data_IF_500395407085
#
_entry.id   IF_500395407085
#
_cell.length_a   1.000
_cell.length_b   1.000
_cell.length_c   1.000
_cell.angle_alpha   90.00
_cell.angle_beta   90.00
_cell.angle_gamma   90.00
#
_symmetry.space_group_name_H-M   'P 1'
#
loop_
_entity.id
_entity.type
_entity.pdbx_description
1 polymer ?
#
# COMPACT_ATOMS: atom_id res chain seq x y z
N UNK A 1 -4.96 4.01 -23.28
CA UNK A 1 -6.20 3.69 -22.41
C UNK A 1 -7.41 2.91 -23.47
N UNK A 2 -8.24 2.71 -22.24
CA UNK A 2 -9.00 1.59 -23.29
C UNK A 2 -10.27 2.12 -22.85
N UNK A 3 -11.36 1.43 -23.31
CA UNK A 3 -12.96 1.84 -23.65
C UNK A 3 -13.90 0.67 -22.98
N UNK A 4 -14.58 0.74 -22.25
CA UNK A 4 -15.49 0.10 -21.53
C UNK A 4 -16.54 -0.12 -21.12
N UNK A 5 -17.59 -0.72 -21.69
CA UNK A 5 -19.26 -0.50 -20.85
C UNK A 5 -19.03 -1.92 -19.66
N UNK A 6 -19.69 -1.46 -18.63
CA UNK A 6 -19.79 -2.61 -17.95
C UNK A 6 -21.50 -2.77 -17.42
N UNK A 7 -21.94 -3.60 -17.82
CA UNK A 7 -23.28 -3.04 -17.23
C UNK A 7 -24.16 -3.99 -15.98
N UNK A 8 -24.88 -3.55 -15.49
CA UNK A 8 -25.81 -4.16 -14.10
C UNK A 8 -24.89 -4.50 -13.23
N UNK A 9 -24.18 -3.47 -12.32
CA UNK A 9 -22.91 -3.52 -11.16
C UNK A 9 -23.94 -2.68 -10.19
N UNK A 10 -23.82 -3.00 -9.04
CA UNK A 10 -24.33 -1.78 -7.82
C UNK A 10 -23.28 -1.15 -7.70
N UNK A 11 -22.99 0.38 -7.62
CA UNK A 11 -21.87 1.15 -7.11
C UNK A 11 -21.72 1.18 -5.85
N UNK A 12 -20.66 0.75 -5.01
CA UNK A 12 -21.02 0.93 -3.47
C UNK A 12 -21.56 0.52 -2.91
N UNK A 13 -22.83 -0.67 -3.73
CA UNK A 13 -23.76 -1.40 -2.83
C UNK A 13 -25.31 -0.87 -3.57
N UNK A 14 -25.07 0.35 -4.16
CA UNK A 14 -26.50 0.87 -4.39
C UNK A 14 -27.39 0.93 -5.33
N UNK A 15 -27.97 1.08 -6.09
CA UNK A 15 -28.90 0.22 -7.40
C UNK A 15 -27.69 0.08 -8.53
N UNK A 16 -28.87 -0.87 -9.07
CA UNK A 16 -28.13 -1.67 -10.53
C UNK A 16 -27.95 -0.01 -11.46
N UNK A 17 -26.59 0.14 -11.95
CA UNK A 17 -26.15 0.53 -12.74
C UNK A 17 -25.30 0.32 -13.73
N UNK A 18 -25.40 0.81 -15.27
CA UNK A 18 -23.86 0.93 -16.06
C UNK A 18 -22.91 1.54 -16.44
N UNK A 19 -21.83 1.28 -16.49
CA UNK A 19 -20.82 2.52 -15.78
C UNK A 19 -20.07 2.33 -17.69
N UNK A 20 -19.73 3.32 -18.01
CA UNK A 20 -19.19 3.87 -19.12
C UNK A 20 -17.93 4.31 -18.95
N UNK A 21 -16.74 3.44 -19.37
CA UNK A 21 -14.94 4.09 -19.17
C UNK A 21 -15.02 4.24 -20.57
N UNK A 22 -14.79 5.90 -20.93
CA UNK A 22 -13.43 6.16 -21.83
C UNK A 22 -12.11 6.84 -21.81
N UNK A 23 -11.18 6.48 -22.28
CA UNK A 23 -9.83 6.82 -22.24
C UNK A 23 -9.41 6.55 -20.69
N UNK A 24 -9.99 5.24 -20.27
CA UNK A 24 -9.29 5.04 -18.95
C UNK A 24 -9.97 6.06 -18.16
N UNK A 25 -11.28 6.67 -18.01
CA UNK A 25 -12.13 7.23 -17.04
C UNK A 25 -13.32 7.10 -17.33
N UNK A 26 -14.23 6.99 -15.86
CA UNK A 26 -15.55 6.69 -16.25
C UNK A 26 -16.63 8.42 -17.06
N UNK A 27 -16.95 8.01 -17.57
CA UNK A 27 -17.04 8.85 -18.89
C UNK A 27 -18.92 9.31 -18.07
N UNK A 28 -19.25 7.82 -18.15
CA UNK A 28 -21.51 7.94 -17.66
C UNK A 28 -21.41 7.05 -16.71
N UNK A 29 -22.76 6.94 -16.03
CA UNK A 29 -23.41 6.05 -15.34
C UNK A 29 -24.73 6.40 -15.14
N UNK A 30 -25.53 5.00 -15.44
CA UNK A 30 -26.74 5.18 -15.31
C UNK A 30 -27.21 3.83 -15.78
N UNK A 31 -28.98 3.27 -16.30
CA UNK A 31 -29.31 2.36 -16.63
C UNK A 31 -29.74 2.35 -18.00
N UNK A 32 -29.45 0.84 -18.41
CA UNK A 32 -29.38 0.67 -20.13
C UNK A 32 -28.20 1.72 -20.71
N UNK A 33 -27.46 1.93 -20.54
CA UNK A 33 -26.31 2.98 -20.88
C UNK A 33 -26.05 2.05 -22.93
N UNK A 34 -26.06 2.95 -23.78
CA UNK A 34 -25.58 2.33 -25.11
C UNK A 34 -24.17 2.82 -25.64
N UNK A 35 -23.37 2.06 -25.94
CA UNK A 35 -22.05 2.79 -26.61
C UNK A 35 -21.68 1.73 -27.89
N UNK A 36 -21.96 2.37 -28.81
CA UNK A 36 -21.57 1.70 -29.58
C UNK A 36 -19.71 1.38 -30.30
N UNK A 37 -19.81 0.24 -30.91
CA UNK A 37 -18.53 0.12 -31.00
C UNK A 37 -17.00 -0.22 -29.82
N UNK A 38 -17.88 -0.28 -28.04
CA UNK A 38 -16.84 -0.63 -26.82
C UNK A 38 -17.51 -1.80 -26.69
N UNK A 39 -16.29 -2.73 -25.87
CA UNK A 39 -16.49 -4.10 -25.43
C UNK A 39 -17.64 -3.28 -24.42
N UNK A 40 -18.40 -4.94 -24.24
CA UNK A 40 -19.01 -4.95 -23.20
C UNK A 40 -19.00 -6.27 -21.97
N UNK A 41 -19.19 -5.74 -21.08
CA UNK A 41 -18.87 -6.63 -19.95
C UNK A 41 -20.19 -6.36 -18.86
N UNK A 42 -20.43 -7.94 -18.91
CA UNK A 42 -21.91 -8.20 -17.80
C UNK A 42 -21.56 -8.02 -16.31
N UNK A 43 -21.97 -7.69 -15.44
CA UNK A 43 -21.21 -7.37 -14.13
C UNK A 43 -22.29 -8.37 -13.27
N UNK A 44 -23.44 -8.47 -13.44
CA UNK A 44 -24.18 -9.71 -13.24
C UNK A 44 -25.03 -9.47 -11.45
N UNK A 45 -25.31 -7.97 -11.67
CA UNK A 45 -25.55 -7.30 -10.49
C UNK A 45 -24.54 -7.53 -8.86
N UNK A 46 -23.07 -7.65 -9.38
CA UNK A 46 -21.73 -7.61 -8.49
C UNK A 46 -21.96 -6.00 -7.46
N UNK A 47 -21.36 -6.14 -6.33
CA UNK A 47 -20.96 -4.95 -6.60
C UNK A 47 -20.02 -4.21 -6.99
N UNK A 48 -19.77 -3.12 -6.72
CA UNK A 48 -18.25 -2.34 -7.79
C UNK A 48 -17.62 -1.24 -6.81
N UNK A 49 -16.12 -0.86 -6.35
CA UNK A 49 -15.73 -0.34 -5.67
C UNK A 49 -14.40 0.18 -6.26
N UNK A 50 -13.84 1.10 -6.20
CA UNK A 50 -12.53 1.43 -6.87
C UNK A 50 -11.73 0.49 -6.67
N UNK A 51 -11.00 -0.11 -7.51
CA UNK A 51 -9.59 -0.65 -7.54
C UNK A 51 -9.19 -1.07 -5.63
N UNK A 52 -8.86 -1.95 -5.72
CA UNK A 52 -8.20 -2.26 -4.75
C UNK A 52 -6.23 -1.86 -4.62
N UNK A 53 -6.19 -1.27 -3.27
CA UNK A 53 -4.41 -0.46 -3.55
C UNK A 53 -4.29 -1.15 -2.14
N UNK A 54 -2.70 -1.50 -2.58
CA UNK A 54 -1.98 -2.33 -1.41
C UNK A 54 -1.03 -0.81 -1.33
N UNK A 55 -1.56 -0.54 -0.70
CA UNK A 55 -0.69 0.96 0.23
C UNK A 55 0.72 1.07 0.60
N UNK A 56 0.98 -0.28 0.98
CA UNK A 56 2.20 -0.20 1.63
C UNK A 56 2.44 -2.27 1.68
N UNK A 57 3.60 -2.05 0.64
CA UNK A 57 4.06 -3.87 0.67
C UNK A 57 5.38 -3.98 0.36
N UNK A 58 6.24 -5.01 0.59
CA UNK A 58 7.34 -5.44 0.01
C UNK A 58 7.70 -6.78 -1.20
N UNK A 59 7.72 -6.22 -2.44
CA UNK A 59 7.40 -7.22 -4.05
C UNK A 59 8.36 -7.70 -3.90
N UNK A 60 9.61 -7.03 -3.40
CA UNK A 60 11.49 -7.57 -3.69
C UNK A 60 11.75 -8.65 -2.89
N UNK A 61 10.71 -9.03 -1.34
CA UNK A 61 11.36 -10.02 -0.86
C UNK A 61 10.35 -11.16 -0.49
N UNK A 62 9.66 -11.28 -1.13
CA UNK A 62 8.34 -12.38 -1.03
C UNK A 62 9.20 -13.97 -1.32
N UNK A 63 8.68 -14.80 -0.63
CA UNK A 63 9.19 -16.02 -1.12
C UNK A 63 7.78 -16.92 -1.15
N UNK A 64 6.95 -15.98 -1.72
CA UNK A 64 5.66 -16.48 -2.49
C UNK A 64 5.75 -17.52 -4.00
N UNK A 65 5.03 -18.45 -4.26
CA UNK A 65 5.20 -20.04 -5.48
C UNK A 65 6.61 -20.19 -4.71
N UNK A 66 7.62 -20.14 -3.80
CA UNK A 66 9.18 -20.34 -3.50
C UNK A 66 8.43 -21.97 -2.59
N UNK A 67 9.49 -23.13 -2.29
CA UNK A 67 9.30 -23.80 -1.49
C UNK A 67 9.22 -23.11 0.14
N UNK A 68 8.78 -23.93 1.31
CA UNK A 68 8.63 -23.62 2.32
C UNK A 68 10.43 -23.09 2.99
N UNK A 69 10.79 -22.23 3.08
CA UNK A 69 12.42 -21.92 4.23
C UNK A 69 11.90 -21.46 5.45
N UNK A 70 12.44 -22.57 6.01
CA UNK A 70 13.07 -22.86 7.49
C UNK A 70 13.46 -21.44 8.00
N UNK A 71 12.27 -20.44 9.19
CA UNK A 71 12.93 -18.93 9.49
C UNK A 71 13.18 -19.12 10.84
N UNK A 72 14.69 -19.04 11.04
CA UNK A 72 15.62 -18.99 12.28
C UNK A 72 15.61 -17.34 12.71
N UNK A 73 14.96 -16.67 12.03
CA UNK A 73 15.14 -15.25 11.95
C UNK A 73 15.27 -14.75 13.89
N UNK A 74 15.81 -13.69 14.35
CA UNK A 74 15.96 -13.24 16.02
C UNK A 74 14.52 -12.56 16.14
N UNK A 75 13.82 -12.85 17.49
CA UNK A 75 12.96 -12.17 17.28
C UNK A 75 12.72 -10.54 17.64
N UNK A 76 13.96 -9.83 17.07
CA UNK A 76 13.89 -8.28 17.29
C UNK A 76 14.06 -7.97 15.67
N UNK A 77 13.78 -6.33 15.63
CA UNK A 77 13.73 -5.78 14.49
C UNK A 77 15.24 -5.40 13.81
N UNK A 78 16.06 -5.55 14.47
CA UNK A 78 17.60 -5.85 13.85
C UNK A 78 17.99 -7.21 13.17
N UNK A 79 17.08 -8.43 14.04
CA UNK A 79 17.51 -9.82 14.04
C UNK A 79 16.97 -10.09 12.38
N UNK A 80 15.77 -9.70 12.44
CA UNK A 80 15.44 -9.82 10.91
C UNK A 80 15.79 -9.50 10.07
N UNK A 81 16.15 -7.77 10.33
CA UNK A 81 17.08 -7.22 8.85
C UNK A 81 17.96 -7.89 8.78
N UNK A 82 19.27 -8.06 9.68
CA UNK A 82 19.87 -8.94 9.19
C UNK A 82 20.14 -10.24 8.79
N UNK A 83 18.96 -11.11 9.37
CA UNK A 83 18.62 -12.53 8.93
C UNK A 83 18.69 -12.62 7.23
N UNK A 84 17.26 -11.80 6.93
CA UNK A 84 17.31 -11.25 5.64
C UNK A 84 17.87 -10.86 4.63
N UNK A 85 18.95 -9.88 4.88
CA UNK A 85 19.93 -9.17 4.11
C UNK A 85 21.00 -10.35 3.95
N UNK A 86 21.21 -11.23 5.18
CA UNK A 86 21.97 -12.37 4.52
C UNK A 86 21.45 -13.19 3.48
N UNK A 87 20.14 -13.65 4.00
CA UNK A 87 19.75 -14.62 3.68
C UNK A 87 19.31 -14.80 2.42
N UNK A 88 18.48 -13.49 1.84
CA UNK A 88 18.29 -13.52 0.19
C UNK A 88 18.75 -14.52 -0.86
N UNK A 89 20.49 -14.35 -0.36
CA UNK A 89 21.09 -15.14 -2.04
C UNK A 89 20.99 -16.52 -1.59
N UNK A 90 21.11 -17.19 -0.24
CA UNK A 90 20.93 -18.26 -0.11
C UNK A 90 19.61 -18.77 -0.49
N UNK A 91 18.60 -18.42 -0.24
CA UNK A 91 17.38 -18.77 -0.26
C UNK A 91 17.21 -18.92 -1.89
N UNK A 92 17.74 -17.84 -2.76
CA UNK A 92 17.61 -17.68 -3.70
C UNK A 92 16.00 -17.39 -4.15
N UNK A 93 16.47 -15.93 -3.38
CA UNK A 93 15.44 -14.97 -3.64
C UNK A 93 15.79 -14.13 -4.79
N UNK A 94 15.10 -14.27 -6.11
CA UNK A 94 15.16 -14.00 -7.59
C UNK A 94 14.51 -11.80 -7.45
N UNK A 95 14.51 -11.20 -7.16
CA UNK A 95 13.74 -9.72 -6.74
C UNK A 95 13.01 -9.63 -8.33
N UNK A 96 12.99 -9.75 -9.22
CA UNK A 96 12.00 -9.64 -10.29
C UNK A 96 11.29 -11.02 -10.46
N UNK A 97 11.14 -12.04 -10.21
CA UNK A 97 10.42 -12.94 -10.36
C UNK A 97 9.50 -13.09 -8.85
N UNK A 98 9.82 -12.69 -7.88
CA UNK A 98 9.54 -12.26 -6.32
C UNK A 98 8.28 -11.72 -6.56
N UNK A 99 8.89 -10.48 -7.21
CA UNK A 99 8.37 -9.36 -7.14
C UNK A 99 6.73 -9.23 -8.16
N UNK A 100 7.22 -9.80 -9.34
CA UNK A 100 6.19 -10.56 -10.30
C UNK A 100 5.12 -11.11 -9.80
N UNK A 101 5.62 -12.39 -8.78
CA UNK A 101 4.67 -13.40 -8.52
C UNK A 101 3.77 -12.65 -7.08
N UNK A 102 4.03 -11.66 -6.97
CA UNK A 102 3.58 -10.80 -5.15
C UNK A 102 2.31 -9.64 -6.35
N UNK A 103 2.98 -8.65 -6.90
CA UNK A 103 2.15 -8.44 -7.42
C UNK A 103 0.88 -9.02 -8.41
N UNK A 104 0.97 -10.17 -9.36
CA UNK A 104 -0.02 -10.28 -10.20
C UNK A 104 -0.82 -11.22 -8.89
N UNK A 105 -0.65 -12.03 -7.85
CA UNK A 105 -1.89 -12.09 -6.97
C UNK A 105 -2.59 -11.02 -6.58
N UNK A 106 -1.81 -9.95 -6.23
CA UNK A 106 -2.61 -8.70 -5.70
C UNK A 106 -3.62 -8.30 -6.81
N UNK A 107 -3.28 -8.31 -7.70
CA UNK A 107 -3.74 -8.25 -9.56
C UNK A 107 -5.03 -9.12 -9.63
N UNK A 108 -4.69 -10.32 -9.76
CA UNK A 108 -5.93 -11.43 -9.09
C UNK A 108 -6.79 -10.74 -8.20
N UNK A 109 -6.43 -10.60 -7.11
CA UNK A 109 -7.10 -10.00 -6.27
C UNK A 109 -8.11 -8.84 -6.02
N UNK A 110 -7.61 -8.32 -7.36
CA UNK A 110 -8.39 -6.67 -7.25
C UNK A 110 -7.64 -5.76 -7.49
N UNK A 111 -6.47 -5.64 -7.31
CA UNK A 111 -5.43 -4.55 -6.93
C UNK A 111 -5.10 -3.40 -8.02
N UNK A 112 -5.12 -2.47 -8.44
CA UNK A 112 -4.93 -1.61 -9.90
C UNK A 112 -4.05 -0.62 -8.94
N UNK A 113 -3.44 -0.26 -7.99
CA UNK A 113 -2.48 0.48 -7.57
C UNK A 113 -1.51 -0.04 -6.32
N UNK A 114 -0.48 0.00 -6.22
CA UNK A 114 0.19 -0.95 -4.91
C UNK A 114 1.53 0.50 -5.06
N UNK A 115 1.50 0.48 -3.45
CA UNK A 115 3.18 1.15 -3.22
C UNK A 115 4.35 0.04 -2.29
N UNK A 116 5.45 -0.26 -2.90
CA UNK A 116 6.14 -1.44 -2.42
C UNK A 116 7.31 -0.32 -2.15
N UNK A 117 7.66 -0.62 -0.61
CA UNK A 117 9.33 -0.07 -0.17
C UNK A 117 10.38 -1.54 -0.52
N UNK A 118 10.98 -1.02 -1.26
CA UNK A 118 11.92 -1.62 -1.61
C UNK A 118 13.16 -1.30 -1.78
N UNK A 119 13.96 -2.28 -0.89
CA UNK A 119 15.39 -2.22 0.22
C UNK A 119 16.55 -1.62 -0.89
N UNK A 120 17.14 -0.76 -0.39
CA UNK A 120 18.43 -0.42 -0.51
C UNK A 120 19.50 -0.64 0.09
N UNK A 121 20.62 -0.83 0.00
CA UNK A 121 21.45 -1.30 1.24
C UNK A 121 22.55 -1.79 0.60
N UNK A 122 23.79 -1.72 1.28
CA UNK A 122 25.24 -1.55 0.66
C UNK A 122 25.91 -3.12 0.87
N UNK A 123 25.11 -4.16 1.03
CA UNK A 123 25.07 -5.60 0.10
C UNK A 123 24.38 -6.05 -0.65
N UNK A 124 23.16 -5.37 -0.83
CA UNK A 124 22.59 -5.70 -2.27
C UNK A 124 22.72 -4.73 -3.18
N UNK A 125 23.52 -3.29 -3.12
CA UNK A 125 22.93 -2.00 -4.31
C UNK A 125 21.66 -1.88 -4.50
N UNK A 126 21.53 -1.77 -5.50
CA UNK A 126 20.40 -1.18 -6.06
C UNK A 126 19.74 -2.51 -7.20
N UNK A 127 19.83 -3.92 -6.96
CA UNK A 127 20.23 -5.41 -7.91
C UNK A 127 18.06 -5.23 -6.94
N UNK A 128 17.93 -4.70 -6.03
CA UNK A 128 16.19 -5.22 -5.49
C UNK A 128 15.82 -4.21 -6.27
N UNK A 129 15.98 -2.52 -6.17
CA UNK A 129 15.58 -1.79 -6.71
C UNK A 129 15.26 -2.32 -8.72
N UNK A 130 16.54 -2.88 -9.15
CA UNK A 130 15.94 -2.99 -10.10
C UNK A 130 14.94 -3.74 -10.88
N UNK A 131 15.05 -4.77 -10.01
CA UNK A 131 13.96 -6.24 -10.62
C UNK A 131 12.62 -5.24 -10.03
N UNK A 132 12.42 -4.65 -9.42
CA UNK A 132 11.02 -4.25 -8.95
C UNK A 132 10.46 -2.97 -10.03
N UNK A 133 11.42 -2.42 -10.65
CA UNK A 133 11.28 -1.68 -11.53
C UNK A 133 11.03 -2.65 -12.93
N UNK A 134 12.00 -3.92 -13.05
CA UNK A 134 11.40 -4.34 -14.23
C UNK A 134 10.16 -4.74 -14.35
N UNK A 135 9.71 -5.50 -12.83
CA UNK A 135 8.51 -5.53 -12.42
C UNK A 135 7.27 -4.59 -12.86
N UNK A 136 7.32 -3.50 -12.65
CA UNK A 136 6.86 -2.29 -12.48
C UNK A 136 6.36 -1.92 -14.43
N UNK A 137 7.63 -2.11 -15.07
CA UNK A 137 7.67 -1.83 -16.90
C UNK A 137 6.74 -3.00 -17.34
N UNK A 138 6.71 -4.12 -16.67
CA UNK A 138 6.54 -5.32 -17.25
C UNK A 138 5.08 -5.39 -16.69
N UNK A 139 4.27 -4.89 -16.00
CA UNK A 139 2.90 -4.75 -15.03
C UNK A 139 1.83 -3.47 -15.65
N UNK A 140 2.54 -2.29 -16.69
CA UNK A 140 2.60 -1.19 -16.27
C UNK A 140 0.72 -0.74 -17.22
N UNK A 141 0.70 -1.89 -17.95
CA UNK A 141 -0.64 -1.98 -18.43
C UNK A 141 -2.06 -2.79 -17.44
N UNK A 142 -1.49 -3.67 -16.30
CA UNK A 142 -2.16 -4.79 -15.51
C UNK A 142 -2.05 -3.92 -13.99
N UNK A 143 -1.55 -3.11 -13.48
CA UNK A 143 -1.55 -1.98 -12.37
C UNK A 143 -0.28 -1.35 -12.07
N UNK A 144 -0.58 0.09 -11.45
CA UNK A 144 0.25 0.85 -10.83
C UNK A 144 1.38 0.49 -9.93
N UNK A 145 2.29 1.04 -9.95
CA UNK A 145 3.70 0.34 -8.93
C UNK A 145 4.24 1.48 -8.52
N UNK A 146 4.08 2.32 -7.45
CA UNK A 146 5.08 3.75 -6.72
C UNK A 146 5.96 2.88 -5.93
N UNK A 147 7.36 3.19 -6.15
CA UNK A 147 8.13 2.37 -5.28
C UNK A 147 8.79 3.74 -4.44
N UNK A 148 9.18 2.87 -2.99
CA UNK A 148 9.60 3.76 -2.23
C UNK A 148 11.27 3.23 -1.69
N UNK A 149 11.93 3.89 -2.16
CA UNK A 149 13.41 3.72 -1.99
C UNK A 149 14.01 3.73 -0.65
N UNK A 150 13.86 2.34 0.05
CA UNK A 150 13.70 2.23 1.78
C UNK A 150 15.51 1.68 1.91
N UNK A 151 15.74 2.45 3.15
CA UNK A 151 16.30 2.10 3.50
C UNK A 151 16.61 0.92 4.32
N UNK A 152 16.01 -0.24 4.28
CA UNK A 152 15.56 -1.42 5.38
C UNK A 152 16.84 -1.60 7.01
N UNK A 153 18.13 -1.23 6.14
CA UNK A 153 19.73 -1.87 6.43
C UNK A 153 20.13 -0.57 7.54
N UNK A 154 19.07 0.43 7.66
CA UNK A 154 19.36 1.95 7.75
C UNK A 154 20.94 2.49 7.30
N UNK A 155 20.93 3.71 7.65
CA UNK A 155 21.27 4.80 6.85
C UNK A 155 22.84 5.42 8.15
N UNK A 156 22.79 5.21 8.89
CA UNK A 156 23.88 6.34 9.83
C UNK A 156 24.81 5.45 10.07
N UNK A 157 24.78 3.91 10.35
CA UNK A 157 25.77 2.73 10.85
C UNK A 157 26.90 2.30 9.70
N UNK A 158 25.76 2.54 8.32
CA UNK A 158 26.52 2.00 7.30
C UNK A 158 26.48 3.14 6.30
N UNK A 159 27.67 3.49 5.93
CA UNK A 159 28.35 4.33 4.99
C UNK A 159 27.64 3.66 3.67
N UNK A 160 27.38 4.79 2.74
CA UNK A 160 27.07 4.27 1.38
C UNK A 160 25.45 4.25 0.98
N UNK A 161 24.63 4.24 2.28
CA UNK A 161 23.44 3.94 1.59
C UNK A 161 22.83 4.92 1.54
N UNK A 162 23.18 5.75 2.09
CA UNK A 162 22.61 7.62 1.14
C UNK A 162 23.04 7.76 0.25
N UNK A 163 23.94 7.18 -0.62
CA UNK A 163 24.50 7.79 -1.77
C UNK A 163 23.26 6.79 -3.09
N UNK A 164 23.48 5.01 -2.21
CA UNK A 164 22.56 4.42 -3.08
C UNK A 164 21.09 5.08 -3.39
N UNK A 165 20.19 5.37 -1.88
CA UNK A 165 19.11 5.86 -1.90
C UNK A 165 18.83 6.97 -2.86
N UNK A 166 20.00 8.28 -2.79
CA UNK A 166 20.04 9.01 -3.86
C UNK A 166 20.30 9.17 -5.84
N UNK A 167 20.96 7.76 -5.67
CA UNK A 167 21.03 7.08 -6.67
C UNK A 167 19.44 6.00 -7.47
N UNK A 168 19.21 5.49 -6.66
CA UNK A 168 17.66 4.84 -6.92
C UNK A 168 16.50 6.42 -7.11
N UNK A 169 16.75 7.44 -6.40
CA UNK A 169 15.57 8.03 -6.54
C UNK A 169 16.01 9.07 -8.11
N UNK A 170 17.18 9.36 -8.35
CA UNK A 170 17.71 9.48 -9.35
C UNK A 170 17.07 8.68 -10.70
N UNK A 171 17.23 7.42 -10.42
CA UNK A 171 16.96 6.62 -11.61
C UNK A 171 15.31 6.41 -11.88
N UNK A 172 14.26 6.96 -10.81
CA UNK A 172 12.95 7.21 -11.02
C UNK A 172 12.05 6.38 -9.93
N UNK A 173 12.73 6.35 -8.76
CA UNK A 173 11.38 5.84 -7.51
C UNK A 173 10.94 7.44 -6.85
N UNK A 174 9.84 7.06 -6.58
CA UNK A 174 9.01 7.67 -6.81
C UNK A 174 8.88 8.27 -5.35
N UNK A 175 9.59 7.77 -4.05
CA UNK A 175 9.66 8.15 -2.80
C UNK A 175 10.53 7.85 -2.04
N UNK A 176 10.69 8.89 -1.11
CA UNK A 176 12.45 8.32 -0.03
C UNK A 176 11.52 7.86 1.17
N UNK A 177 12.44 6.39 0.93
CA UNK A 177 12.15 5.49 2.79
C UNK A 177 12.51 6.01 4.35
N UNK A 178 12.55 5.76 4.92
CA UNK A 178 13.02 5.79 6.09
C UNK A 178 12.86 4.78 7.62
N UNK A 179 13.75 4.10 7.99
CA UNK A 179 12.90 3.78 9.50
C UNK A 179 13.38 3.87 10.87
N UNK A 180 12.89 4.00 11.53
CA UNK A 180 12.91 4.22 13.04
C UNK A 180 14.37 5.01 13.39
N UNK A 181 14.07 6.46 13.54
CA UNK A 181 15.58 7.18 13.86
C UNK A 181 15.80 7.19 14.96
N UNK A 182 14.98 6.35 15.60
CA UNK A 182 15.67 6.69 17.52
C UNK A 182 16.17 4.59 17.99
N UNK A 183 15.12 4.09 17.34
CA UNK A 183 15.20 2.72 17.90
C UNK A 183 16.32 1.93 16.96
N UNK A 184 16.34 2.49 16.03
CA UNK A 184 17.23 1.59 14.74
C UNK A 184 18.64 2.39 14.09
N UNK A 185 18.08 4.09 13.59
CA UNK A 185 19.26 4.02 13.08
C UNK A 185 20.29 4.94 14.25
N UNK A 186 19.81 5.42 15.37
CA UNK A 186 20.41 5.50 16.69
C UNK A 186 20.83 6.74 16.77
N UNK A 187 20.63 7.74 15.57
CA UNK A 187 20.71 9.44 15.40
C UNK A 187 19.91 9.61 14.75
N UNK A 188 18.77 10.37 15.31
CA UNK A 188 17.35 10.19 14.93
C UNK A 188 17.29 12.03 13.74
N UNK A 189 17.94 12.64 14.31
CA UNK A 189 18.60 14.24 14.06
C UNK A 189 18.79 13.93 12.19
N UNK A 190 20.27 12.87 12.38
CA UNK A 190 21.00 12.58 10.85
C UNK A 190 20.25 11.91 10.32
N UNK A 191 19.24 10.55 10.63
CA UNK A 191 18.34 9.71 9.97
C UNK A 191 17.59 11.20 9.75
N UNK A 192 16.64 12.13 10.14
CA UNK A 192 15.90 13.09 9.79
C UNK A 192 16.64 13.67 8.55
N UNK A 193 17.44 14.21 8.75
CA UNK A 193 18.29 15.65 8.03
C UNK A 193 18.59 14.59 6.56
N UNK A 194 18.53 13.28 6.80
CA UNK A 194 18.96 12.23 5.33
C UNK A 194 18.02 12.67 4.39
N UNK A 195 16.88 12.04 4.97
CA UNK A 195 15.95 11.66 4.43
C UNK A 195 15.17 12.67 3.91
N UNK A 196 14.75 13.85 4.73
CA UNK A 196 14.35 15.19 4.09
C UNK A 196 15.22 16.01 3.28
N UNK A 197 16.48 15.84 3.32
CA UNK A 197 17.47 16.02 2.41
C UNK A 197 17.66 15.48 1.14
N UNK A 198 17.26 14.60 1.35
CA UNK A 198 17.15 13.83 -0.61
C UNK A 198 15.68 14.23 -0.85
N UNK A 199 14.43 14.05 -0.27
CA UNK A 199 13.10 15.11 -0.34
C UNK A 199 13.45 15.81 -1.40
N UNK A 200 13.81 16.92 -0.65
CA UNK A 200 14.27 18.15 -0.93
C UNK A 200 15.14 18.03 -2.50
N UNK A 201 16.21 17.90 -2.48
CA UNK A 201 17.28 17.35 -3.66
C UNK A 201 16.41 16.98 -4.76
N UNK A 202 15.34 15.88 -4.61
CA UNK A 202 14.70 15.35 -5.82
C UNK A 202 13.41 15.65 -5.84
N UNK A 203 12.46 16.58 -4.92
CA UNK A 203 11.79 16.89 -5.41
C UNK A 203 10.10 15.99 -4.99
N UNK A 204 10.46 14.86 -4.10
CA UNK A 204 9.77 13.55 -3.95
C UNK A 204 9.36 13.82 -2.78
N UNK A 205 7.74 12.79 -2.30
CA UNK A 205 7.25 12.64 -0.77
C UNK A 205 7.93 11.84 -0.25
N UNK A 206 7.52 11.26 1.14
CA UNK A 206 9.07 10.68 2.35
C UNK A 206 7.42 9.47 2.48
N UNK A 207 7.78 8.75 3.03
CA UNK A 207 7.08 7.16 3.83
C UNK A 207 8.00 6.92 4.70
N UNK A 208 8.13 6.86 5.81
CA UNK A 208 9.12 6.64 6.66
C UNK A 208 7.89 5.52 7.49
N UNK A 209 8.76 4.02 7.79
CA UNK A 209 8.43 3.10 8.99
C UNK A 209 8.45 3.54 10.46
N UNK A 210 7.57 3.88 10.69
CA UNK A 210 7.60 4.14 12.14
C UNK A 210 7.10 2.88 13.14
N UNK A 211 8.10 2.27 13.69
CA UNK A 211 7.50 0.80 14.05
C UNK A 211 7.88 1.40 16.29
N UNK A 212 8.45 2.31 16.53
CA UNK A 212 9.12 2.87 17.44
C UNK A 212 7.74 3.72 18.18
N UNK A 213 7.38 2.63 19.74
CA UNK A 213 6.22 2.86 20.32
C UNK A 213 6.19 3.81 21.93
N UNK A 214 5.11 3.99 21.93
CA UNK A 214 4.61 5.52 23.01
C UNK A 214 5.76 6.49 22.91
N UNK A 215 5.97 6.67 23.86
CA UNK A 215 7.38 7.98 24.27
C UNK A 215 8.14 8.01 23.01
N UNK A 216 8.68 6.99 22.75
CA UNK A 216 10.24 7.04 21.76
C UNK A 216 9.38 7.28 20.05
N UNK A 217 8.38 6.62 19.92
CA UNK A 217 7.93 6.69 18.81
C UNK A 217 6.97 8.42 18.72
N UNK A 218 6.66 8.54 19.79
CA UNK A 218 6.18 10.00 19.88
C UNK A 218 6.93 11.47 19.57
N UNK A 219 8.27 10.94 20.33
CA UNK A 219 9.32 11.48 20.32
C UNK A 219 9.88 11.90 18.64
N UNK A 220 10.42 10.61 18.34
CA UNK A 220 10.21 10.95 16.67
C UNK A 220 9.10 11.20 15.68
N UNK A 221 7.61 11.04 16.36
CA UNK A 221 7.14 11.88 15.38
C UNK A 221 6.73 13.26 15.20
N UNK A 222 6.99 13.69 16.51
CA UNK A 222 7.55 15.36 16.90
C UNK A 222 8.72 16.37 15.74
N UNK A 223 9.76 15.30 15.84
CA UNK A 223 10.63 15.09 15.01
C UNK A 223 10.86 15.55 13.78
N UNK A 224 9.67 14.43 12.80
CA UNK A 224 8.91 14.17 12.00
C UNK A 224 7.98 15.73 12.01
N UNK A 225 7.38 16.06 12.40
CA UNK A 225 6.27 17.23 12.80
C UNK A 225 7.04 18.43 12.27
N UNK A 226 7.92 18.35 12.92
CA UNK A 226 9.19 19.69 13.01
C UNK A 226 9.71 19.97 11.44
N UNK A 227 9.97 19.26 11.20
CA UNK A 227 10.70 19.16 9.57
C UNK A 227 9.79 19.07 8.69
N UNK A 228 8.46 18.80 8.83
CA UNK A 228 7.55 18.93 7.81
C UNK A 228 6.88 20.12 8.13
N UNK A 229 6.92 20.60 9.01
CA UNK A 229 6.56 22.46 9.13
C UNK A 229 7.94 23.35 8.16
N UNK A 230 9.17 22.83 9.03
CA UNK A 230 10.19 23.40 8.55
C UNK A 230 10.53 23.75 7.18
N UNK A 231 10.27 22.68 6.45
CA UNK A 231 10.23 22.52 4.88
C UNK A 231 9.30 22.84 3.82
N UNK A 232 7.79 23.15 4.50
CA UNK A 232 6.96 23.23 4.02
C UNK A 232 6.30 21.99 2.81
N UNK A 233 6.25 20.59 4.17
CA UNK A 233 6.17 19.19 3.25
C UNK A 233 4.65 18.85 3.79
N UNK A 234 4.12 19.27 4.13
CA UNK A 234 2.52 19.55 4.46
C UNK A 234 1.69 18.27 3.54
N UNK A 235 1.01 17.50 3.67
CA UNK A 235 0.75 16.81 2.47
C UNK A 235 1.53 15.11 2.15
N UNK A 236 3.01 15.85 1.98
CA UNK A 236 3.67 14.64 1.51
C UNK A 236 5.14 14.36 2.09
N UNK A 237 4.41 14.17 3.70
CA UNK A 237 5.23 13.04 4.52
C UNK A 237 4.09 12.21 4.82
N UNK A 238 4.03 11.18 4.81
CA UNK A 238 3.39 9.48 5.22
C UNK A 238 4.01 9.18 6.47
N UNK A 239 3.33 8.67 7.26
CA UNK A 239 3.85 7.46 8.43
C UNK A 239 3.84 5.79 8.04
N UNK A 240 4.24 5.32 7.74
CA UNK A 240 3.85 3.54 7.56
C UNK A 240 3.98 3.24 9.35
N UNK A 241 2.79 2.20 9.45
CA UNK A 241 2.86 1.90 11.05
C UNK A 241 2.13 2.66 11.97
N UNK A 242 3.07 3.46 12.17
CA UNK A 242 2.90 4.52 12.97
C UNK A 242 2.08 4.10 15.05
N UNK A 243 3.10 2.80 15.52
CA UNK A 243 2.80 1.76 16.53
C UNK A 243 2.08 2.90 17.70
N UNK A 244 3.16 4.24 17.93
CA UNK A 244 2.84 5.63 19.08
C UNK A 244 1.39 5.74 18.98
N UNK A 245 0.77 5.82 18.32
CA UNK A 245 -0.75 6.19 17.76
C UNK A 245 -1.46 5.25 17.97
N UNK A 246 -1.19 3.96 18.70
CA UNK A 246 -1.72 2.61 19.11
C UNK A 246 -1.88 2.92 20.67
N UNK A 247 -0.75 4.17 21.18
CA UNK A 247 -0.31 3.51 22.58
C UNK A 247 -1.52 3.69 23.99
N UNK A 248 -1.74 3.21 25.30
CA UNK A 248 -2.64 3.51 25.69
C UNK A 248 -3.09 5.02 26.39
N UNK A 249 -1.93 5.61 26.42
CA UNK A 249 -1.93 7.14 27.13
C UNK A 249 -2.75 7.95 25.63
N UNK A 250 -4.42 7.85 26.30
CA UNK A 250 -5.16 8.20 25.19
C UNK A 250 -5.06 10.15 24.56
N UNK A 251 -4.44 10.72 26.00
CA UNK A 251 -4.62 12.23 25.69
C UNK A 251 -3.19 12.64 25.40
N UNK A 252 -2.09 11.66 24.95
CA UNK A 252 -0.55 12.16 24.33
C UNK A 252 -0.84 11.56 22.85
N UNK A 253 -1.74 10.43 22.17
CA UNK A 253 -1.91 10.28 20.89
C UNK A 253 -3.00 11.05 20.29
N UNK A 254 -3.90 11.20 21.32
CA UNK A 254 -4.60 12.60 20.83
C UNK A 254 -4.11 13.34 20.44
N UNK A 255 -3.22 14.69 20.92
CA UNK A 255 -2.66 15.29 20.54
C UNK A 255 -1.52 15.26 19.34
N UNK A 256 -0.96 14.05 18.82
CA UNK A 256 -0.12 13.50 18.12
C UNK A 256 -1.40 13.21 16.96
N UNK A 257 -2.84 12.65 17.07
CA UNK A 257 -3.65 12.53 16.11
C UNK A 257 -3.74 13.99 15.49
N UNK A 258 -3.89 15.45 16.31
CA UNK A 258 -4.26 16.28 16.03
C UNK A 258 -2.95 17.11 14.80
N UNK A 259 -2.21 16.94 15.47
CA UNK A 259 -0.62 17.31 14.42
C UNK A 259 -0.75 16.24 13.29
N UNK A 260 -0.87 15.02 13.56
CA UNK A 260 -1.15 14.05 11.87
C UNK A 260 -2.23 15.03 11.11
N UNK A 261 -3.40 15.79 11.90
CA UNK A 261 -4.59 16.27 11.06
C UNK A 261 -4.04 17.80 10.17
N UNK A 262 -3.33 18.10 11.08
CA UNK A 262 -2.94 20.14 11.12
C UNK A 262 -1.90 19.73 9.58
N UNK A 263 -0.81 18.62 9.79
CA UNK A 263 0.20 18.09 8.92
C UNK A 263 -0.16 18.09 7.51
N UNK A 264 -1.65 17.39 7.42
CA UNK A 264 -2.05 16.78 6.53
C UNK A 264 -0.86 15.21 6.30
N UNK A 265 -0.61 14.65 7.28
CA UNK A 265 0.30 13.62 7.06
C UNK A 265 -0.43 11.86 6.72
N UNK A 266 -1.09 11.13 5.47
CA UNK A 266 -1.32 10.29 5.68
C UNK A 266 -0.73 8.86 6.44
N UNK A 267 -1.07 8.09 7.45
CA UNK A 267 -1.33 7.10 8.00
C UNK A 267 -1.35 5.87 7.28
N UNK A 268 -0.14 4.86 6.78
CA UNK A 268 -0.24 3.41 6.52
C UNK A 268 -0.67 2.86 7.14
N UNK A 269 -1.48 1.76 7.66
CA UNK A 269 -1.52 0.73 8.65
C UNK A 269 -1.61 -0.83 8.07
N UNK A 270 -0.63 -1.60 8.88
CA UNK A 270 -0.98 -3.43 8.11
C UNK A 270 -1.93 -3.92 9.04
N UNK A 271 -2.24 -3.05 10.24
CA UNK A 271 -3.06 -3.92 11.34
C UNK A 271 -2.40 -5.10 12.38
N UNK A 272 -1.12 -4.98 12.30
CA UNK A 272 0.04 -5.94 13.13
C UNK A 272 -0.68 -6.46 14.28
N UNK A 273 -0.75 -7.86 14.17
CA UNK A 273 -1.78 -9.07 15.39
C UNK A 273 -0.82 -8.40 16.82
N UNK A 274 0.73 -7.94 16.34
CA UNK A 274 1.63 -8.40 17.77
C UNK A 274 1.58 -7.16 18.11
N UNK A 275 1.12 -5.97 17.56
CA UNK A 275 1.59 -4.40 17.79
C UNK A 275 -0.02 -3.72 18.76
N UNK A 276 0.44 -2.85 19.55
CA UNK A 276 -0.58 -1.52 19.59
C UNK A 276 -0.44 -1.10 18.12
N UNK A 277 -1.30 -0.51 17.44
CA UNK A 277 -1.57 0.10 16.04
C UNK A 277 -2.69 1.31 16.58
N UNK A 278 -2.45 1.90 15.23
CA UNK A 278 -3.31 3.37 15.39
C UNK A 278 -4.85 2.84 15.35
N UNK A 279 -5.81 3.38 15.90
CA UNK A 279 -7.33 3.25 15.96
C UNK A 279 -7.90 3.69 14.65
N UNK A 280 -8.36 3.25 13.91
CA UNK A 280 -8.23 3.83 12.46
C UNK A 280 -10.20 4.49 12.41
N UNK A 281 -11.05 4.04 13.57
CA UNK A 281 -12.24 4.86 13.82
C UNK A 281 -11.75 6.65 14.18
N UNK A 282 -10.44 6.56 14.82
CA UNK A 282 -10.56 7.97 15.26
C UNK A 282 -9.56 8.79 14.53
N UNK A 283 -8.40 8.20 13.95
CA UNK A 283 -8.03 8.68 12.74
C UNK A 283 -8.97 9.20 11.50
N UNK A 284 -10.65 8.38 11.27
CA UNK A 284 -11.51 8.80 10.56
C UNK A 284 -11.95 9.89 11.23
N UNK A 285 -12.38 9.96 12.23
CA UNK A 285 -12.85 10.84 12.81
C UNK A 285 -12.01 12.47 12.83
N UNK A 286 -10.88 12.26 13.30
CA UNK A 286 -9.73 13.45 13.05
C UNK A 286 -9.75 13.59 11.55
N UNK A 287 -9.94 13.23 10.22
CA UNK A 287 -10.09 13.63 8.96
C UNK A 287 -8.51 12.82 8.54
N UNK A 288 -7.89 11.81 8.88
CA UNK A 288 -6.93 11.76 8.70
C UNK A 288 -6.65 11.26 7.44
N UNK A 289 -6.11 11.07 6.32
CA UNK A 289 -6.11 10.31 5.12
C UNK A 289 -5.17 8.67 5.86
N UNK A 290 -5.90 7.81 5.18
CA UNK A 290 -5.20 6.45 5.70
C UNK A 290 -5.33 5.04 4.36
N UNK A 291 -4.18 4.32 4.57
CA UNK A 291 -4.29 3.26 3.67
C UNK A 291 -3.97 1.83 4.59
N UNK A 292 -4.56 1.04 3.86
CA UNK A 292 -4.58 -0.27 4.27
C UNK A 292 -3.07 -0.56 3.48
N UNK A 293 -1.95 -1.71 4.00
CA UNK A 293 -1.06 -2.34 3.17
C UNK A 293 -1.11 -3.68 4.06
N UNK A 294 -0.60 -4.83 3.26
CA UNK A 294 0.29 -6.11 3.10
C UNK A 294 1.07 -6.27 3.72
N UNK A 295 2.21 -5.01 4.39
CA UNK A 295 3.31 -5.29 4.64
C UNK A 295 4.43 -6.44 3.68
N UNK A 296 5.15 -6.83 4.41
CA UNK A 296 5.43 -8.54 4.23
C UNK A 296 4.49 -9.55 3.97
N UNK A 297 4.52 -10.35 2.55
CA UNK A 297 3.53 -11.51 2.38
C UNK A 297 4.70 -12.86 2.79
N UNK A 298 4.73 -13.60 3.11
CA UNK A 298 5.49 -14.76 3.23
C UNK A 298 6.55 -14.86 2.89
N UNK A 299 7.77 -14.16 3.84
CA UNK A 299 9.09 -13.97 3.54
C UNK A 299 9.65 -14.54 4.72
N UNK A 300 11.01 -13.69 4.99
CA UNK A 300 12.02 -13.80 6.06
C UNK A 300 11.30 -13.36 7.12
N UNK A 301 10.85 -12.21 7.13
CA UNK A 301 10.07 -11.81 8.30
C UNK A 301 9.38 -12.44 8.94
N UNK A 302 7.98 -12.97 8.46
CA UNK A 302 6.83 -13.76 8.76
C UNK A 302 6.36 -14.47 7.62
N UNK A 303 5.71 -15.67 8.27
CA UNK A 303 4.81 -16.52 7.22
C UNK A 303 3.45 -16.08 7.26
N UNK A 304 3.17 -15.18 7.27
CA UNK A 304 1.84 -14.58 7.19
C UNK A 304 1.22 -13.76 5.84
N UNK A 305 0.36 -13.45 5.60
CA UNK A 305 -0.09 -12.73 4.42
C UNK A 305 -0.38 -13.54 3.45
N UNK A 306 -1.62 -12.91 2.75
CA UNK A 306 -2.38 -13.30 1.61
C UNK A 306 -1.84 -11.99 0.87
N UNK A 307 -1.83 -11.73 -0.79
CA UNK A 307 -1.83 -10.91 -1.82
C UNK A 307 -3.32 -10.54 -2.21
N UNK A 308 -3.78 -9.86 -1.13
CA UNK A 308 -5.42 -9.36 -0.81
C UNK A 308 -5.75 -8.41 -0.35
N UNK A 309 -5.97 -7.33 -0.51
CA UNK A 309 -6.70 -6.58 0.17
C UNK A 309 -7.64 -6.70 0.70
N UNK A 310 -8.45 -7.69 0.41
CA UNK A 310 -9.72 -7.62 1.68
C UNK A 310 -9.48 -8.74 2.91
N UNK A 311 -8.69 -9.92 2.54
CA UNK A 311 -7.74 -10.01 3.85
C UNK A 311 -7.00 -9.40 4.37
N UNK A 312 -6.61 -8.21 3.98
CA UNK A 312 -5.67 -7.02 4.62
C UNK A 312 -6.68 -6.31 5.48
N UNK A 313 -8.12 -5.86 4.95
CA UNK A 313 -8.88 -5.04 5.65
C UNK A 313 -9.45 -5.98 6.76
N UNK A 314 -9.43 -7.20 6.90
CA UNK A 314 -10.00 -8.45 7.60
C UNK A 314 -9.29 -8.09 9.12
N UNK A 315 -7.73 -8.42 8.91
CA UNK A 315 -6.94 -8.14 9.52
C UNK A 315 -6.69 -7.06 10.35
N UNK A 316 -7.28 -5.73 9.53
CA UNK A 316 -6.96 -4.25 10.30
C UNK A 316 -8.57 -4.38 11.42
N UNK A 317 -9.67 -4.61 10.53
CA UNK A 317 -10.49 -5.14 10.96
C UNK A 317 -10.70 -5.54 12.15
N UNK A 318 -9.80 -7.20 12.43
CA UNK A 318 -9.92 -7.82 13.62
C UNK A 318 -9.54 -7.36 14.42
N UNK A 319 -8.33 -6.28 14.51
CA UNK A 319 -6.91 -6.05 15.14
C UNK A 319 -7.98 -4.64 15.72
N UNK A 320 -8.19 -3.72 15.53
CA UNK A 320 -9.18 -2.51 15.64
C UNK A 320 -10.52 -3.29 16.55
N UNK A 321 -11.25 -4.40 16.30
CA UNK A 321 -12.17 -4.86 16.91
C UNK A 321 -13.63 -4.51 16.54
N UNK A 322 -14.01 -4.33 15.46
CA UNK A 322 -14.97 -3.65 14.08
C UNK A 322 -15.84 -4.26 14.52
N UNK A 323 -16.65 -4.20 14.54
CA UNK A 323 -18.07 -5.08 14.38
C UNK A 323 -19.49 -4.45 13.48
N UNK A 324 -19.55 -2.96 13.66
CA UNK A 324 -20.39 -2.28 12.38
C UNK A 324 -20.55 -2.32 10.98
N UNK A 325 -21.65 -2.65 10.35
CA UNK A 325 -21.41 -1.73 8.84
C UNK A 325 -20.37 -1.34 8.31
N UNK A 326 -20.61 0.27 9.17
CA UNK A 326 -19.97 1.48 8.27
C UNK A 326 -18.65 1.49 9.06
N UNK A 327 -18.02 0.73 10.15
CA UNK A 327 -17.09 0.19 10.49
C UNK A 327 -15.92 -0.63 9.20
N UNK A 328 -16.67 -1.91 8.87
CA UNK A 328 -16.26 -2.54 8.16
C UNK A 328 -16.27 -1.79 6.82
N UNK A 329 -17.14 -0.99 6.19
CA UNK A 329 -16.91 -0.20 4.89
C UNK A 329 -15.76 0.64 5.10
N UNK A 330 -15.38 1.21 6.48
CA UNK A 330 -14.43 1.91 5.81
C UNK A 330 -12.93 1.27 6.17
N UNK A 331 -12.99 0.00 6.58
CA UNK A 331 -11.83 -1.19 6.38
C UNK A 331 -11.47 -1.49 5.22
N UNK A 332 -12.67 -1.38 4.06
CA UNK A 332 -12.24 -1.64 2.51
C UNK A 332 -12.01 -0.38 1.99
N UNK A 333 -12.54 0.79 2.52
CA UNK A 333 -12.61 2.20 2.28
C UNK A 333 -10.99 2.71 2.21
N UNK A 334 -10.34 1.99 2.92
CA UNK A 334 -8.82 2.44 3.44
C UNK A 334 -8.36 0.80 2.52
N UNK A 335 -8.04 0.40 2.29
CA UNK A 335 -7.34 -0.90 1.10
C UNK A 335 -7.87 -0.53 -0.63
N UNK A 336 -8.85 0.56 -0.45
CA UNK A 336 -9.74 0.47 -1.51
C UNK A 336 -9.44 2.21 -2.00
N UNK A 337 -10.61 3.37 -2.77
CA UNK A 337 -9.81 4.73 -2.97
C UNK A 337 -9.74 5.70 -2.05
N UNK A 338 -9.81 5.01 -0.53
CA UNK A 338 -9.08 5.35 0.50
C UNK A 338 -7.46 5.62 1.01
N UNK A 339 -6.57 4.48 0.33
CA UNK A 339 -5.65 4.23 0.36
C UNK A 339 -5.00 4.81 -1.25
N UNK A 340 -5.86 4.89 -2.03
CA UNK A 340 -5.31 5.95 -3.15
C UNK A 340 -5.61 7.38 -2.75
N UNK A 341 -6.39 8.26 -2.35
CA UNK A 341 -6.29 9.64 -1.92
C UNK A 341 -5.30 9.53 -0.57
N UNK A 342 -4.79 8.46 0.53
CA UNK A 342 -3.56 8.35 1.36
C UNK A 342 -2.69 8.68 0.46
N UNK A 343 -2.08 8.00 -0.84
CA UNK A 343 -1.20 8.14 -1.78
C UNK A 343 -1.17 9.01 -2.67
N UNK A 344 -1.83 10.08 -2.50
CA UNK A 344 -2.98 11.23 -3.56
C UNK A 344 -2.84 11.32 -5.08
N UNK A 345 -3.90 10.07 -4.93
CA UNK A 345 -4.36 10.03 -6.11
C UNK A 345 -6.13 10.21 -6.03
N UNK A 346 -6.40 11.14 -6.11
CA UNK A 346 -8.36 11.62 -6.11
C UNK A 346 -8.86 11.44 -7.22
N UNK A 347 -8.77 10.89 -7.97
CA UNK A 347 -9.95 10.24 -8.92
C UNK A 347 -10.17 8.70 -8.61
N UNK A 348 -9.62 8.03 -7.49
CA UNK A 348 -10.25 6.65 -7.36
C UNK A 348 -11.84 6.71 -6.82
N UNK A 349 -12.79 7.16 -7.65
CA UNK A 349 -14.13 7.45 -7.00
C UNK A 349 -15.06 7.47 -8.31
N UNK A 350 -16.01 6.26 -7.77
CA UNK A 350 -17.13 5.85 -8.69
C UNK A 350 -18.26 6.95 -9.25
N UNK A 351 -17.65 7.54 -9.55
CA UNK A 351 -18.45 8.63 -10.26
C UNK A 351 -18.02 9.26 -11.77
N UNK A 352 -18.90 10.36 -12.53
CA UNK A 352 -17.96 10.67 -13.63
C UNK A 352 -16.45 11.65 -13.62
N UNK A 353 -16.05 11.45 -13.96
CA UNK A 353 -14.67 11.88 -14.28
C UNK A 353 -13.56 10.96 -13.38
N UNK A 354 -14.11 9.88 -12.41
CA UNK A 354 -13.39 8.97 -11.98
C UNK A 354 -12.79 8.34 -12.74
N UNK A 355 -11.44 7.41 -12.20
CA UNK A 355 -10.48 6.54 -12.69
C UNK A 355 -11.25 5.54 -13.55
N UNK A 356 -10.91 4.62 -14.62
CA UNK A 356 -11.78 3.52 -15.25
C UNK A 356 -10.78 2.50 -14.21
N UNK A 357 -10.78 2.39 -12.74
CA UNK A 357 -9.79 1.40 -11.71
C UNK A 357 -10.85 1.20 -11.28
N UNK A 358 -11.06 -0.25 -11.53
CA UNK A 358 -12.66 -0.94 -10.89
C UNK A 358 -12.39 -2.19 -10.06
N UNK A 359 -12.67 -2.84 -9.06
CA UNK A 359 -13.06 -4.17 -8.47
C UNK A 359 -14.55 -4.38 -8.15
N UNK A 360 -14.63 -5.68 -8.86
CA UNK A 360 -16.35 -6.45 -8.71
C UNK A 360 -15.90 -7.01 -7.64
N UNK A 361 -17.33 -6.87 -6.64
CA UNK A 361 -17.05 -7.69 -5.35
C UNK A 361 -18.62 -8.82 -5.49
N UNK A 362 -17.98 -9.86 -4.92
CA UNK A 362 -19.46 -10.76 -4.60
C UNK A 362 -20.00 -10.39 -3.27
N UNK A 363 -21.36 -10.15 -3.22
CA UNK A 363 -21.92 -9.88 -1.82
C UNK A 363 -22.96 -8.91 -1.86
N UNK A 364 -23.74 -8.89 -1.23
CA UNK A 364 -25.07 -8.55 -0.75
C UNK A 364 -25.15 -6.44 -0.59
N UNK A 365 -23.90 -6.47 0.24
CA UNK A 365 -23.23 -5.31 0.95
C UNK A 365 -21.47 -5.17 1.14
N UNK A 366 -20.92 -4.21 0.98
CA UNK A 366 -19.61 -4.36 1.29
C UNK A 366 -18.98 -4.63 2.79
N UNK A 367 -19.91 -5.02 3.65
CA UNK A 367 -19.23 -5.94 4.76
C UNK A 367 -19.46 -7.00 4.38
N UNK A 368 -20.58 -7.56 3.82
CA UNK A 368 -20.51 -9.00 3.61
C UNK A 368 -19.73 -9.73 2.13
N UNK A 369 -19.62 -8.70 1.50
CA UNK A 369 -18.12 -9.09 0.67
C UNK A 369 -16.94 -9.10 1.43
N UNK A 370 -16.49 -8.38 2.69
CA UNK A 370 -15.53 -8.28 3.36
C UNK A 370 -15.11 -9.46 3.97
N UNK A 371 -16.63 -9.93 4.58
CA UNK A 371 -16.46 -11.15 5.50
C UNK A 371 -16.27 -12.55 4.70
N UNK A 372 -16.91 -12.59 4.01
CA UNK A 372 -16.71 -13.96 2.33
C UNK A 372 -15.67 -13.94 1.96
N UNK A 373 -14.89 -12.98 1.69
CA UNK A 373 -13.71 -12.77 0.03
C UNK A 373 -14.12 -13.32 -0.88
N UNK A 374 -15.03 -13.78 -1.60
CA UNK A 374 -15.39 -14.43 -2.87
C UNK A 374 -14.56 -14.08 -3.64
N UNK A 375 -13.92 -15.18 -4.91
CA UNK A 375 -13.08 -14.21 -6.01
C UNK A 375 -13.75 -13.03 -6.67
N UNK A 376 -12.38 -12.20 -6.96
CA UNK A 376 -13.33 -11.13 -7.58
C UNK A 376 -13.91 -11.45 -8.95
N UNK A 377 -14.86 -11.26 -9.40
CA UNK A 377 -15.80 -11.76 -10.58
C UNK A 377 -14.91 -10.82 -12.10
N UNK A 378 -14.54 -9.84 -11.30
CA UNK A 378 -13.61 -8.59 -12.38
C UNK A 378 -12.50 -7.67 -12.08
N UNK A 379 -11.58 -7.45 -12.62
CA UNK A 379 -10.67 -6.29 -12.09
C UNK A 379 -10.44 -5.72 -13.22
N UNK A 380 -10.37 -3.88 -13.46
CA UNK A 380 -10.47 -3.44 -14.63
C UNK A 380 -9.33 -2.75 -13.98
N UNK A 381 -8.28 -1.69 -14.71
CA UNK A 381 -7.27 -0.96 -14.84
C UNK A 381 -7.23 0.02 -16.18
N UNK A 382 -7.92 1.19 -15.69
CA UNK A 382 -7.83 2.48 -16.66
C UNK A 382 -8.55 1.98 -18.33
N UNK A 383 -9.71 1.29 -17.65
CA UNK A 383 -10.78 0.56 -18.62
C UNK A 383 -9.92 -0.67 -19.23
N UNK A 384 -8.95 -1.46 -19.06
CA UNK A 384 -9.04 -2.40 -19.55
C UNK A 384 -9.17 -3.93 -18.72
N UNK A 385 -9.51 -4.53 -18.66
CA UNK A 385 -9.95 -6.01 -18.04
C UNK A 385 -8.78 -6.36 -17.45
N UNK A 386 -7.79 -6.93 -16.18
CA UNK A 386 -6.92 -7.53 -16.08
C UNK A 386 -6.71 -8.59 -15.68
N UNK A 387 -7.80 -8.78 -14.49
CA UNK A 387 -7.62 -10.13 -14.03
C UNK A 387 -9.89 -10.72 -13.61
N UNK A 388 -10.05 -11.68 -13.83
CA UNK A 388 -11.16 -12.42 -14.22
C UNK A 388 -10.92 -13.64 -12.98
N UNK A 389 -12.48 -13.45 -12.05
CA UNK A 389 -12.63 -14.99 -11.35
C UNK A 389 -10.95 -15.34 -10.38
N UNK A 390 -10.58 -14.42 -9.91
CA UNK A 390 -9.39 -14.38 -9.55
C UNK A 390 -7.88 -14.61 -9.76
N UNK A 391 -7.69 -14.79 -11.54
CA UNK A 391 -7.04 -14.73 -12.38
C UNK A 391 -6.19 -13.65 -13.13
N UNK A 392 -5.13 -13.54 -13.27
CA UNK A 392 -4.87 -12.92 -13.98
C UNK A 392 -5.04 -12.95 -15.67
N UNK A 393 -4.87 -11.94 -16.63
CA UNK A 393 -5.30 -11.99 -17.73
C UNK A 393 -4.41 -11.45 -18.77
N UNK A 394 -3.79 -12.46 -19.82
CA UNK A 394 -2.27 -12.04 -20.46
C UNK A 394 -0.98 -11.88 -19.64
N UNK A 395 -1.04 -12.22 -18.53
CA UNK A 395 0.28 -12.87 -17.90
C UNK A 395 0.06 -14.35 -17.16
N UNK A 396 1.13 -15.20 -17.24
CA UNK A 396 1.12 -16.33 -16.69
C UNK A 396 2.13 -15.69 -15.20
N UNK A 397 2.09 -16.50 -14.14
CA UNK A 397 2.52 -16.17 -12.96
C UNK A 397 3.84 -17.21 -13.49
N UNK A 398 4.94 -16.80 -12.96
CA UNK A 398 6.39 -17.27 -13.55
C UNK A 398 6.72 -18.20 -12.21
#
# INVERSE_FOLDING_TARGET
MADLLIRNIRPMGGEPTDILIRDGRIADMGAGLQADGVPVEEGGGHLVIPGLVDAHTHLDKTTWGMDWHANDAKKTLRGRIDYEREQRLEIGIDPARQSMRHALGLIANGATLIRSHVDIDTRHGLALFEGVVATREALRDHVEIEIVAFPQSGMMERTGTVELLDEALAQGAEIVGGIDPCGFERDPKGALDAIFGLAQKHGKPIDIHLHERGELGAFSMEMIFERTRALGMQGKVGISHAFALGAPDWLRTQALIDEVAELDIPIFTTGAPSAEVPAIMRLKDAGIRMGGGCDGIRDTWGPWGLPDMLHRAEVIGMRNGLRCDFELEHAVHICSGGAAQAMGRDDYRIETGGAGDLTLLQGQTLSHALVQRLPRPLVVKAGRVTARDGTVIGKDMP
#
